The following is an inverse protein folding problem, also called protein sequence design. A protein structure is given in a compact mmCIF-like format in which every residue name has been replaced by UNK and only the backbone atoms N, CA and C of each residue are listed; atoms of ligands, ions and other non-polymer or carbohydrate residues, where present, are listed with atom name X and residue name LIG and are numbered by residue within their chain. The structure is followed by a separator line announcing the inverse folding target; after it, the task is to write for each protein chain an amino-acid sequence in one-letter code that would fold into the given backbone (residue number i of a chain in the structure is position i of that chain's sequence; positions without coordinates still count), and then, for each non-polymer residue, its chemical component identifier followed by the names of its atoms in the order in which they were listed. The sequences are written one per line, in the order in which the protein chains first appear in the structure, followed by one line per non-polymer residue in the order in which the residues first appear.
data_IF_380858392817
#
_entry.id   IF_380858392817
#
_cell.length_a   1.000
_cell.length_b   1.000
_cell.length_c   1.000
_cell.angle_alpha   90.00
_cell.angle_beta   90.00
_cell.angle_gamma   90.00
#
_symmetry.space_group_name_H-M   'P 1'
#
loop_
_entity.id
_entity.type
_entity.pdbx_description
1 polymer ?
#
# COMPACT_ATOMS: atom_id res chain seq x y z
N UNK A 1 -18.21 -11.18 -16.15
CA UNK A 1 -18.22 -11.57 -14.37
C UNK A 1 -19.20 -12.01 -14.20
N UNK A 2 -19.48 -12.55 -13.33
CA UNK A 2 -20.81 -12.62 -12.47
C UNK A 2 -20.46 -11.56 -11.36
N UNK A 3 -21.19 -11.56 -10.35
CA UNK A 3 -21.71 -11.09 -9.02
C UNK A 3 -22.11 -11.29 -8.44
N UNK A 4 -21.79 -11.63 -7.14
CA UNK A 4 -22.82 -12.75 -6.31
C UNK A 4 -22.31 -11.98 -4.90
N UNK A 5 -23.52 -11.46 -4.32
CA UNK A 5 -23.37 -10.64 -3.33
C UNK A 5 -24.28 -11.59 -2.21
N UNK A 6 -23.79 -11.81 -0.88
CA UNK A 6 -24.60 -12.12 0.15
C UNK A 6 -24.22 -11.20 1.37
N UNK A 7 -25.31 -10.78 2.30
CA UNK A 7 -25.42 -9.76 3.45
C UNK A 7 -25.93 -10.87 4.26
N UNK A 8 -25.62 -10.76 5.11
CA UNK A 8 -26.00 -11.60 6.47
C UNK A 8 -25.97 -10.59 8.19
N UNK A 9 -26.96 -10.58 8.81
CA UNK A 9 -26.70 -10.05 10.02
C UNK A 9 -26.06 -10.75 10.85
N UNK A 10 -25.51 -10.01 11.31
CA UNK A 10 -23.94 -9.45 12.55
C UNK A 10 -24.55 -10.48 13.82
N UNK A 11 -23.67 -11.40 14.34
CA UNK A 11 -23.98 -11.56 15.83
C UNK A 11 -24.66 -11.25 16.80
N UNK A 12 -25.57 -11.82 17.47
CA UNK A 12 -26.05 -10.54 18.64
C UNK A 12 -24.96 -10.61 19.75
N UNK A 13 -23.90 -11.74 19.59
CA UNK A 13 -22.99 -11.66 20.62
C UNK A 13 -21.96 -10.14 20.32
N UNK A 14 -21.57 -10.31 19.13
CA UNK A 14 -20.89 -8.98 18.46
C UNK A 14 -21.37 -7.91 18.80
N UNK A 15 -22.51 -7.93 18.39
CA UNK A 15 -23.28 -6.65 18.21
C UNK A 15 -23.14 -6.14 19.97
N UNK A 16 -23.48 -6.71 20.99
CA UNK A 16 -23.32 -5.74 22.17
C UNK A 16 -22.41 -5.10 22.65
N UNK A 17 -21.40 -5.20 21.64
CA UNK A 17 -19.92 -4.48 21.33
C UNK A 17 -19.90 -3.05 20.89
N UNK A 18 -20.55 -3.22 19.78
CA UNK A 18 -20.43 -2.36 18.46
C UNK A 18 -21.58 -1.77 19.35
N UNK A 19 -23.08 -1.87 19.08
CA UNK A 19 -23.95 -0.92 19.64
C UNK A 19 -24.04 -0.34 21.10
N UNK A 20 -23.54 -0.10 22.10
CA UNK A 20 -23.53 0.94 23.13
C UNK A 20 -21.34 0.34 23.52
N UNK A 21 -21.06 1.21 23.91
CA UNK A 21 -19.92 1.67 24.06
C UNK A 21 -19.86 1.27 25.71
N UNK A 22 -18.78 0.64 26.25
CA UNK A 22 -18.20 0.46 27.30
C UNK A 22 -18.86 1.44 28.16
N UNK A 23 -18.58 2.58 28.18
CA UNK A 23 -18.69 3.66 28.72
C UNK A 23 -20.50 4.69 29.39
N UNK A 24 -21.05 3.85 28.12
CA UNK A 24 -22.49 4.32 28.00
C UNK A 24 -23.53 3.42 28.93
N UNK A 25 -22.69 2.44 28.79
CA UNK A 25 -22.95 0.52 29.65
C UNK A 25 -22.71 0.95 31.24
N UNK A 26 -21.78 1.36 31.71
CA UNK A 26 -21.00 1.75 32.90
C UNK A 26 -21.77 3.31 33.79
N UNK A 27 -21.67 4.55 32.78
CA UNK A 27 -22.13 5.59 33.71
C UNK A 27 -23.63 6.18 32.06
N UNK A 28 -24.19 5.98 33.31
CA UNK A 28 -25.79 6.15 32.69
C UNK A 28 -26.00 7.79 32.83
N UNK A 29 -24.58 8.67 33.00
CA UNK A 29 -24.71 10.31 33.25
C UNK A 29 -24.16 10.30 31.76
N UNK A 30 -23.57 9.87 30.84
CA UNK A 30 -23.32 10.07 29.64
C UNK A 30 -24.11 10.06 28.64
N UNK A 31 -23.80 11.45 27.92
CA UNK A 31 -25.26 11.48 26.91
C UNK A 31 -24.27 12.36 25.75
N UNK A 32 -23.11 11.98 25.53
CA UNK A 32 -22.90 12.45 24.33
C UNK A 32 -22.68 11.45 23.29
N UNK A 33 -22.89 12.01 22.47
CA UNK A 33 -23.50 11.40 20.94
C UNK A 33 -22.63 10.54 20.33
N UNK A 34 -21.10 11.03 20.98
CA UNK A 34 -20.28 10.39 19.94
C UNK A 34 -19.46 9.50 20.90
N UNK A 35 -20.03 8.93 21.93
CA UNK A 35 -19.71 7.76 22.87
C UNK A 35 -20.46 6.88 22.67
N UNK A 36 -21.81 6.78 22.44
CA UNK A 36 -22.73 5.80 21.81
C UNK A 36 -22.27 4.45 21.08
N UNK A 37 -21.37 4.51 20.46
CA UNK A 37 -20.86 3.51 20.06
C UNK A 37 -19.54 2.82 20.09
N UNK A 38 -19.65 1.75 20.16
CA UNK A 38 -18.68 0.78 21.07
C UNK A 38 -17.58 0.34 19.92
N UNK A 39 -16.57 0.00 20.09
CA UNK A 39 -15.21 -0.03 19.10
C UNK A 39 -15.36 -2.19 18.70
N UNK A 40 -16.27 -2.54 19.57
CA UNK A 40 -16.54 -3.81 19.28
C UNK A 40 -15.26 -5.10 18.78
N UNK A 41 -14.52 -4.71 19.57
CA UNK A 41 -13.36 -5.47 18.98
C UNK A 41 -11.68 -5.11 20.08
N UNK A 42 -10.92 -6.31 20.29
CA UNK A 42 -9.85 -5.83 20.58
C UNK A 42 -8.48 -5.69 19.69
N UNK A 43 -7.18 -4.89 19.75
CA UNK A 43 -6.54 -4.43 18.46
C UNK A 43 -5.36 -3.85 19.06
N UNK A 44 -4.11 -4.23 18.30
CA UNK A 44 -3.25 -4.13 18.46
C UNK A 44 -2.68 -2.57 17.25
N UNK A 45 -2.67 -1.43 17.06
CA UNK A 45 -2.47 -0.57 15.93
C UNK A 45 -1.08 -0.09 16.01
N UNK A 46 -0.57 0.13 15.07
CA UNK A 46 0.77 1.02 14.77
C UNK A 46 0.75 2.54 14.28
N UNK A 47 0.99 3.47 14.63
CA UNK A 47 1.44 4.97 14.41
C UNK A 47 2.63 4.78 13.84
N UNK A 48 3.27 5.22 12.74
CA UNK A 48 4.63 5.43 12.13
C UNK A 48 4.51 6.53 11.02
N UNK A 49 6.26 7.46 11.74
CA UNK A 49 6.11 8.83 10.60
C UNK A 49 7.58 8.85 10.56
N UNK A 50 8.46 9.00 9.36
CA UNK A 50 9.86 9.44 9.02
C UNK A 50 9.76 10.75 8.16
N UNK A 51 10.62 11.49 7.56
CA UNK A 51 10.94 12.12 7.11
C UNK A 51 11.54 11.91 5.97
N UNK A 52 11.39 10.69 5.49
CA UNK A 52 11.99 10.40 4.15
C UNK A 52 11.33 11.05 2.70
N UNK A 53 9.97 11.63 3.35
CA UNK A 53 9.31 11.70 2.19
C UNK A 53 8.59 13.08 2.77
N UNK A 54 7.84 13.99 2.11
CA UNK A 54 6.79 14.79 2.06
C UNK A 54 5.40 14.18 2.75
N UNK A 55 5.04 13.21 3.07
CA UNK A 55 3.91 12.55 3.10
C UNK A 55 4.29 12.20 4.97
N UNK A 56 5.23 12.24 4.90
CA UNK A 56 6.44 11.33 6.37
C UNK A 56 6.05 10.32 6.39
N UNK A 57 6.40 9.46 4.90
CA UNK A 57 6.02 7.85 5.23
C UNK A 57 7.20 7.51 4.69
N UNK A 58 7.65 6.03 4.81
CA UNK A 58 8.72 5.78 4.68
C UNK A 58 9.03 5.04 2.76
N UNK A 59 10.23 5.88 2.19
CA UNK A 59 10.17 5.86 0.89
C UNK A 59 9.82 4.65 0.13
N UNK A 60 10.53 3.13 0.46
CA UNK A 60 10.38 2.33 -0.74
C UNK A 60 8.90 2.10 -0.87
N UNK A 61 7.79 2.05 -0.11
CA UNK A 61 6.50 2.51 -0.08
C UNK A 61 5.64 3.25 -0.71
N UNK A 62 6.34 4.00 -0.58
CA UNK A 62 5.78 5.66 -1.57
C UNK A 62 6.22 5.79 -2.75
N UNK A 63 7.38 5.27 -3.14
CA UNK A 63 8.03 4.78 -4.31
C UNK A 63 7.32 3.91 -5.09
N UNK A 64 6.91 2.42 -4.63
CA UNK A 64 5.91 1.09 -5.04
C UNK A 64 4.46 2.09 -5.44
N UNK A 65 4.25 2.78 -4.48
CA UNK A 65 2.76 3.39 -4.57
C UNK A 65 2.55 4.47 -5.77
N UNK A 66 3.91 5.33 -5.88
CA UNK A 66 3.92 5.95 -6.68
C UNK A 66 3.70 5.71 -8.53
N UNK A 67 4.76 4.43 -8.56
CA UNK A 67 5.16 3.46 -9.14
C UNK A 67 3.52 3.17 -10.16
N UNK A 68 3.03 2.57 -9.14
CA UNK A 68 1.88 1.58 -9.19
C UNK A 68 0.58 2.46 -10.34
N UNK A 69 0.44 3.93 -9.38
CA UNK A 69 -0.27 5.09 -9.72
C UNK A 69 0.07 5.43 -10.77
N UNK A 70 1.23 5.33 -11.55
CA UNK A 70 1.94 6.27 -12.54
C UNK A 70 1.33 4.60 -14.04
N UNK A 71 1.35 3.27 -13.55
CA UNK A 71 1.15 2.50 -14.67
C UNK A 71 -0.33 2.56 -14.61
N UNK A 72 -1.21 3.04 -13.80
CA UNK A 72 -2.67 3.14 -13.93
C UNK A 72 -2.73 4.57 -15.00
N UNK A 73 -1.92 5.14 -14.35
CA UNK A 73 -2.43 6.82 -15.05
C UNK A 73 -1.84 6.94 -16.81
N UNK A 74 -0.35 6.07 -17.50
CA UNK A 74 -0.17 6.12 -18.64
C UNK A 74 -0.91 5.17 -19.44
N UNK A 75 -1.55 3.68 -18.63
CA UNK A 75 -2.07 3.49 -19.42
C UNK A 75 -3.54 4.00 -19.91
N UNK A 76 -3.91 4.75 -18.65
CA UNK A 76 -5.37 5.38 -18.81
C UNK A 76 -5.21 6.02 -20.26
N UNK A 77 -4.48 7.47 -19.88
CA UNK A 77 -3.54 8.34 -20.83
C UNK A 77 -3.68 8.27 -22.47
N UNK A 78 -3.16 6.20 -22.48
CA UNK A 78 -3.16 5.91 -23.85
C UNK A 78 -1.60 6.14 -24.06
N UNK A 79 -0.94 6.84 -23.16
CA UNK A 79 0.70 6.74 -23.25
C UNK A 79 0.90 5.20 -23.54
N UNK A 80 1.13 4.45 -23.21
CA UNK A 80 1.13 2.62 -23.04
C UNK A 80 0.25 1.98 -23.15
N UNK A 81 -0.27 1.94 -24.35
CA UNK A 81 -1.91 1.43 -24.48
C UNK A 81 -1.82 -0.44 -24.42
N UNK A 82 -0.64 -0.73 -24.39
CA UNK A 82 -0.41 -2.12 -24.33
C UNK A 82 -0.84 -2.55 -22.95
N UNK A 83 -0.31 -1.90 -21.80
CA UNK A 83 -0.63 -2.02 -20.47
C UNK A 83 -1.74 -2.67 -20.05
N UNK A 84 -2.48 -3.39 -19.04
CA UNK A 84 -3.23 -3.67 -18.90
C UNK A 84 -3.40 -3.24 -16.99
N UNK A 85 -4.75 -3.88 -16.65
CA UNK A 85 -4.74 -3.22 -14.75
C UNK A 85 -4.11 -3.77 -13.93
N UNK A 86 -4.24 -4.70 -13.92
CA UNK A 86 -3.07 -5.75 -13.06
C UNK A 86 -1.35 -4.99 -12.93
N UNK A 87 -0.88 -5.04 -12.09
CA UNK A 87 0.57 -4.58 -11.99
C UNK A 87 0.94 -4.78 -10.22
N UNK A 88 2.43 -4.86 -10.15
CA UNK A 88 3.29 -5.00 -9.00
C UNK A 88 4.70 -3.96 -9.24
N UNK A 89 4.27 -3.19 -7.77
CA UNK A 89 5.56 -3.10 -8.06
C UNK A 89 6.54 -2.92 -6.68
N UNK A 90 7.76 -3.05 -6.55
CA UNK A 90 8.96 -3.54 -5.32
C UNK A 90 9.55 -1.91 -5.63
N UNK A 91 10.32 -1.72 -4.50
CA UNK A 91 11.70 -0.75 -4.81
C UNK A 91 12.71 -1.21 -3.39
N UNK A 92 14.04 -1.18 -3.70
CA UNK A 92 14.63 -2.06 -3.22
C UNK A 92 15.63 -0.33 -2.74
N UNK A 93 15.87 0.23 -1.32
CA UNK A 93 16.30 1.21 -0.89
C UNK A 93 17.78 1.02 0.00
N UNK A 94 18.68 1.18 0.12
CA UNK A 94 19.55 1.36 0.78
C UNK A 94 19.82 2.55 2.05
N UNK A 95 19.66 2.23 3.07
CA UNK A 95 19.97 3.42 4.23
C UNK A 95 21.43 3.56 4.79
N UNK A 96 21.79 4.49 5.04
CA UNK A 96 22.85 4.78 6.29
C UNK A 96 22.25 4.83 7.21
N UNK A 97 22.89 4.39 8.66
CA UNK A 97 22.73 4.54 9.86
C UNK A 97 23.66 4.89 10.38
N UNK A 98 23.16 6.34 11.17
CA UNK A 98 23.81 7.32 12.07
C UNK A 98 24.19 6.48 13.46
N UNK A 99 25.52 6.89 14.24
CA UNK A 99 25.66 6.48 15.56
C UNK A 99 24.02 6.53 16.53
N UNK A 100 23.45 7.49 16.40
CA UNK A 100 22.24 7.24 17.15
C UNK A 100 21.32 6.80 16.82
N UNK A 101 21.29 5.94 15.34
CA UNK A 101 20.67 4.76 15.43
C UNK A 101 19.76 5.56 14.22
N UNK A 102 19.57 6.54 13.38
CA UNK A 102 18.76 7.51 12.69
C UNK A 102 18.85 7.13 11.02
N UNK A 103 18.02 6.78 10.42
CA UNK A 103 18.34 6.30 9.25
C UNK A 103 17.76 7.56 7.83
N UNK A 104 18.80 7.44 7.00
CA UNK A 104 18.82 8.00 6.07
C UNK A 104 18.68 7.53 4.79
N UNK A 105 17.67 7.83 3.90
CA UNK A 105 17.81 6.89 2.32
C UNK A 105 18.85 7.58 1.56
N UNK A 106 19.80 6.74 1.23
CA UNK A 106 20.84 7.20 0.29
C UNK A 106 21.13 6.50 -1.22
N UNK A 107 20.36 5.82 -1.22
CA UNK A 107 20.37 4.78 -2.80
C UNK A 107 19.23 3.77 -3.16
N UNK A 108 18.57 4.31 -4.27
CA UNK A 108 17.80 3.19 -5.12
C UNK A 108 18.58 2.14 -5.39
N UNK A 109 18.57 1.11 -4.95
CA UNK A 109 19.47 -0.52 -5.15
C UNK A 109 18.66 -1.11 -6.73
N UNK A 110 16.91 -1.24 -6.36
CA UNK A 110 16.60 -2.05 -7.18
C UNK A 110 14.77 -1.10 -7.31
N UNK A 111 14.67 -1.67 -8.78
CA UNK A 111 13.04 -1.75 -8.61
C UNK A 111 12.41 -2.94 -9.66
N UNK A 112 11.48 -3.33 -9.31
CA UNK A 112 11.07 -4.59 -9.67
C UNK A 112 9.41 -3.85 -9.81
N UNK A 113 9.07 -4.18 -11.52
CA UNK A 113 7.78 -4.07 -11.43
C UNK A 113 7.04 -5.44 -12.57
N UNK A 114 6.04 -5.69 -12.45
CA UNK A 114 5.63 -6.64 -12.98
C UNK A 114 3.90 -5.70 -13.50
N UNK A 115 3.93 -5.74 -14.69
CA UNK A 115 3.00 -5.48 -15.30
C UNK A 115 1.87 -6.08 -15.97
N UNK A 116 0.36 -6.75 -16.28
CA UNK A 116 -0.28 -7.20 -17.32
C UNK A 116 -0.21 -6.10 -18.20
N UNK A 117 0.23 -6.96 -19.42
CA UNK A 117 0.46 -6.19 -20.97
C UNK A 117 -0.54 -7.10 -21.97
N UNK A 118 -0.78 -6.94 -23.17
CA UNK A 118 -0.91 -7.34 -24.34
C UNK A 118 -0.12 -8.66 -24.98
N UNK A 119 -0.60 -9.74 -25.24
CA UNK A 119 0.39 -10.72 -26.10
C UNK A 119 1.54 -10.28 -27.10
N UNK A 120 2.90 -11.01 -27.16
CA UNK A 120 3.15 -10.54 -28.45
C UNK A 120 4.60 -9.65 -28.31
N UNK A 121 4.32 -9.11 -26.41
CA UNK A 121 5.74 -8.09 -26.43
C UNK A 121 6.83 -8.75 -25.58
N UNK A 122 8.00 -8.19 -25.38
CA UNK A 122 8.89 -8.89 -25.17
C UNK A 122 9.25 -7.60 -24.10
N UNK A 123 9.13 -8.39 -22.04
CA UNK A 123 9.39 -7.48 -21.58
C UNK A 123 10.77 -6.37 -21.12
N UNK A 124 12.19 -7.33 -22.13
CA UNK A 124 13.42 -6.17 -21.78
C UNK A 124 13.41 -5.77 -22.91
N UNK A 125 13.61 -6.01 -24.46
CA UNK A 125 13.52 -5.14 -25.16
C UNK A 125 12.53 -4.26 -25.68
N UNK A 126 11.23 -4.51 -25.29
CA UNK A 126 10.10 -3.45 -25.82
C UNK A 126 9.33 -2.78 -24.28
N UNK A 127 9.34 -3.62 -23.18
CA UNK A 127 8.12 -3.00 -21.62
C UNK A 127 9.45 -2.06 -21.24
N UNK A 128 10.65 -2.92 -20.88
CA UNK A 128 11.58 -2.16 -20.30
C UNK A 128 11.72 -0.78 -20.63
N UNK A 129 11.89 -0.74 -21.26
CA UNK A 129 12.76 0.96 -21.99
C UNK A 129 11.03 1.85 -21.56
N UNK A 130 10.27 1.64 -21.67
CA UNK A 130 8.68 2.42 -22.12
C UNK A 130 8.07 2.69 -20.59
N UNK A 131 8.96 1.35 -19.75
CA UNK A 131 8.83 1.57 -17.99
C UNK A 131 9.42 2.99 -17.48
N UNK A 132 10.68 2.48 -18.42
CA UNK A 132 12.04 4.18 -17.62
C UNK A 132 11.95 5.29 -18.10
N UNK A 133 10.99 5.13 -19.10
CA UNK A 133 11.06 6.57 -19.79
C UNK A 133 9.60 7.24 -19.15
N UNK A 134 8.75 6.67 -19.28
CA UNK A 134 7.35 6.95 -18.92
C UNK A 134 6.74 6.76 -17.33
N UNK A 135 7.71 5.92 -16.82
CA UNK A 135 6.94 5.71 -15.43
C UNK A 135 8.41 6.10 -14.60
N UNK A 136 9.40 5.14 -14.74
CA UNK A 136 10.53 5.35 -13.74
C UNK A 136 11.19 6.77 -13.67
N UNK A 137 11.16 7.32 -14.52
CA UNK A 137 12.24 8.67 -14.29
C UNK A 137 11.77 9.91 -13.80
N UNK A 138 9.81 10.13 -14.59
CA UNK A 138 9.20 11.15 -13.74
C UNK A 138 8.67 11.26 -12.20
N UNK A 139 9.18 9.65 -11.63
CA UNK A 139 8.85 9.11 -9.89
C UNK A 139 9.98 8.89 -9.59
N UNK A 140 11.46 8.82 -9.82
CA UNK A 140 12.27 8.36 -8.63
C UNK A 140 12.76 9.39 -8.55
N UNK A 141 13.35 9.89 -7.61
CA UNK A 141 14.12 11.12 -7.08
C UNK A 141 15.48 11.17 -7.61
N UNK A 142 15.79 12.08 -8.47
CA UNK A 142 17.16 11.72 -9.07
C UNK A 142 18.29 12.06 -8.13
N UNK A 143 18.68 12.33 -6.69
CA UNK A 143 19.29 12.14 -5.68
C UNK A 143 19.61 11.12 -5.42
N UNK A 144 18.84 10.06 -5.32
CA UNK A 144 18.92 8.95 -4.54
C UNK A 144 19.36 7.75 -5.69
N UNK A 145 19.99 8.10 -7.22
CA UNK A 145 20.38 6.98 -8.66
C UNK A 145 21.25 7.91 -9.47
N UNK A 146 22.06 7.04 -9.88
CA UNK A 146 22.65 7.41 -11.10
C UNK A 146 21.61 7.34 -12.09
N UNK A 147 21.87 8.00 -13.47
CA UNK A 147 20.87 7.42 -14.68
C UNK A 147 21.35 6.29 -15.57
N UNK A 148 22.75 6.23 -15.40
CA UNK A 148 23.73 4.86 -15.77
C UNK A 148 23.37 3.93 -15.03
N UNK A 149 22.48 4.08 -13.89
CA UNK A 149 21.82 2.92 -13.18
C UNK A 149 20.76 1.88 -14.01
N UNK A 150 20.45 1.96 -14.66
CA UNK A 150 19.37 2.25 -16.15
C UNK A 150 20.21 1.32 -16.87
N UNK A 151 21.35 1.27 -17.38
CA UNK A 151 21.99 0.52 -18.35
C UNK A 151 22.53 -0.77 -17.15
N UNK A 152 22.64 -0.84 -15.93
CA UNK A 152 22.40 -2.21 -15.39
C UNK A 152 21.65 -3.03 -15.07
N UNK A 153 21.28 -4.53 -15.71
CA UNK A 153 20.22 -5.32 -15.85
C UNK A 153 19.89 -5.49 -14.51
N UNK A 154 20.63 -5.50 -13.47
CA UNK A 154 20.11 -5.71 -12.07
C UNK A 154 19.72 -4.75 -11.50
N UNK A 155 19.24 -3.59 -11.82
CA UNK A 155 18.70 -1.87 -11.72
C UNK A 155 17.18 -1.92 -11.88
N UNK A 156 16.86 -2.34 -12.98
CA UNK A 156 15.35 -2.80 -13.27
C UNK A 156 15.24 -3.93 -13.48
N UNK A 157 13.89 -4.42 -12.63
CA UNK A 157 13.48 -6.04 -13.42
C UNK A 157 12.03 -5.86 -14.09
N UNK A 158 11.62 -6.43 -14.75
CA UNK A 158 10.10 -6.17 -15.39
C UNK A 158 9.73 -7.52 -16.09
N UNK A 159 8.67 -7.69 -15.44
CA UNK A 159 8.11 -9.56 -15.28
C UNK A 159 9.31 -10.34 -14.89
N UNK A 160 10.04 -10.36 -14.05
CA UNK A 160 11.60 -11.27 -14.60
C UNK A 160 10.95 -12.95 -14.41
N UNK A 161 9.38 -13.21 -14.41
CA UNK A 161 8.70 -14.30 -14.64
C UNK A 161 9.05 -14.69 -15.69
N UNK A 162 8.59 -14.02 -16.89
CA UNK A 162 8.20 -14.19 -18.35
C UNK A 162 6.87 -13.31 -18.33
N UNK A 163 5.75 -13.86 -19.10
CA UNK A 163 5.04 -13.51 -19.66
C UNK A 163 4.03 -13.08 -18.52
N UNK A 164 2.95 -12.10 -18.55
CA UNK A 164 1.82 -11.51 -18.18
C UNK A 164 1.04 -11.04 -18.85
N UNK A 165 0.51 -11.41 -19.57
CA UNK A 165 -0.88 -11.92 -20.54
C UNK A 165 -1.86 -12.43 -20.00
N UNK A 166 -2.02 -13.02 -18.84
CA UNK A 166 -3.27 -13.82 -18.04
C UNK A 166 -3.01 -12.63 -16.80
N UNK A 167 -3.88 -11.81 -16.47
CA UNK A 167 -4.09 -11.35 -14.71
C UNK A 167 -5.39 -10.83 -14.56
N UNK A 168 -5.46 -10.02 -13.52
CA UNK A 168 -6.81 -9.81 -12.32
C UNK A 168 -7.26 -11.24 -12.11
N UNK A 169 -8.96 -11.14 -11.94
CA UNK A 169 -9.65 -12.90 -11.59
C UNK A 169 -9.40 -13.76 -12.16
N UNK A 170 -8.43 -13.57 -13.81
CA UNK A 170 -8.22 -14.78 -14.34
C UNK A 170 -6.86 -15.40 -14.18
N UNK A 171 -5.88 -14.41 -13.40
CA UNK A 171 -4.41 -14.65 -13.15
C UNK A 171 -4.89 -16.03 -11.67
N UNK A 172 -5.38 -14.94 -10.33
CA UNK A 172 -5.90 -15.60 -9.41
C UNK A 172 -6.81 -14.55 -8.79
N UNK A 173 -7.09 -15.47 -7.36
CA UNK A 173 -7.86 -15.32 -6.23
C UNK A 173 -7.84 -13.90 -5.40
N UNK A 174 -8.28 -12.36 -5.79
CA UNK A 174 -7.99 -11.76 -4.50
C UNK A 174 -9.01 -11.90 -3.25
N UNK A 175 -8.22 -11.81 -1.85
CA UNK A 175 -9.08 -11.43 -1.20
C UNK A 175 -8.81 -9.79 -0.18
N UNK A 176 -9.83 -9.12 0.05
CA UNK A 176 -10.11 -8.43 1.12
C UNK A 176 -9.46 -8.26 2.33
N UNK A 177 -8.28 -7.49 2.70
CA UNK A 177 -7.74 -7.78 4.02
C UNK A 177 -6.18 -8.25 4.11
N UNK A 178 -6.20 -8.39 2.73
CA UNK A 178 -4.29 -9.41 2.77
C UNK A 178 -3.44 -9.06 2.13
N UNK A 179 -3.41 -7.26 1.99
CA UNK A 179 -2.64 -6.55 1.64
C UNK A 179 -2.63 -5.38 2.59
N UNK A 180 -2.92 -6.00 3.66
CA UNK A 180 -1.94 -4.75 5.47
C UNK A 180 -0.84 -4.27 5.26
N UNK A 181 0.02 -4.45 5.18
CA UNK A 181 1.91 -4.11 5.16
C UNK A 181 1.20 -3.40 3.48
N UNK A 182 1.21 -3.56 2.43
CA UNK A 182 0.90 -2.58 1.64
C UNK A 182 0.41 -1.32 2.14
N UNK A 183 -0.99 -1.44 2.85
CA UNK A 183 -2.03 -0.82 3.52
C UNK A 183 -0.89 0.09 4.38
N UNK A 184 -0.51 -0.02 5.07
CA UNK A 184 0.40 0.66 5.93
C UNK A 184 1.98 1.27 5.87
N UNK A 185 2.58 0.67 6.48
CA UNK A 185 3.98 1.43 6.26
C UNK A 185 5.14 0.60 5.45
N UNK A 186 4.76 -0.70 4.73
CA UNK A 186 5.30 -1.47 3.82
C UNK A 186 6.84 -2.21 4.72
N UNK A 187 6.57 -2.35 6.15
CA UNK A 187 6.97 -3.41 6.68
C UNK A 187 8.27 -2.40 7.35
N UNK A 188 8.50 -1.37 7.37
CA UNK A 188 8.83 -0.20 7.82
C UNK A 188 8.57 -0.16 9.76
N UNK A 189 7.33 -0.42 9.87
CA UNK A 189 6.99 -0.70 11.31
C UNK A 189 6.32 -1.42 11.98
N UNK A 190 6.03 -2.24 12.67
CA UNK A 190 5.10 -3.49 12.90
C UNK A 190 4.02 -3.29 12.60
N UNK A 191 3.26 -4.51 12.66
CA UNK A 191 1.89 -4.47 12.40
C UNK A 191 0.74 -5.22 13.02
N UNK A 192 -0.39 -4.79 13.70
CA UNK A 192 -1.33 -5.71 14.94
C UNK A 192 -2.03 -6.75 14.22
N UNK A 193 -1.93 -6.47 12.53
CA UNK A 193 -2.57 -7.88 11.72
C UNK A 193 -4.20 -7.15 11.49
N UNK A 194 -4.85 -6.06 11.97
CA UNK A 194 -6.10 -5.28 11.30
C UNK A 194 -5.54 -4.89 9.69
N UNK A 195 -7.16 -5.32 9.27
CA UNK A 195 -7.13 -4.76 7.87
C UNK A 195 -8.43 -3.57 7.75
N UNK A 196 -8.50 -2.73 6.81
CA UNK A 196 -8.99 -1.39 6.40
C UNK A 196 -9.76 -1.78 5.76
N UNK A 197 -9.57 -2.27 4.59
CA UNK A 197 -11.05 -2.28 3.47
C UNK A 197 -11.74 -3.31 3.72
N UNK A 198 -13.16 -2.30 3.56
CA UNK A 198 -14.39 -3.11 4.12
C UNK A 198 -14.69 -2.79 5.30
N UNK A 199 -13.99 -1.75 6.14
CA UNK A 199 -14.09 -1.54 7.42
C UNK A 199 -14.77 0.16 7.38
N UNK A 200 -16.02 0.14 8.39
CA UNK A 200 -16.10 1.71 8.86
C UNK A 200 -15.30 2.24 9.84
N UNK A 201 -15.57 3.71 10.25
CA UNK A 201 -14.91 4.22 11.21
C UNK A 201 -15.38 3.76 12.50
N UNK A 202 -16.07 2.43 12.44
CA UNK A 202 -16.83 2.51 13.93
C UNK A 202 -15.66 1.09 14.34
N UNK A 203 -14.53 0.77 13.26
CA UNK A 203 -13.48 -0.55 13.85
C UNK A 203 -12.63 0.01 14.25
N UNK A 204 -12.50 -0.22 14.82
CA UNK A 204 -11.33 0.07 15.90
C UNK A 204 -10.13 -0.63 14.96
N UNK A 205 -9.62 -1.51 14.14
CA UNK A 205 -8.63 -1.40 13.34
C UNK A 205 -8.30 -0.96 12.38
N UNK A 206 -9.21 -0.09 11.91
CA UNK A 206 -8.96 1.49 10.68
C UNK A 206 -8.85 2.43 12.00
N UNK A 207 -9.90 2.92 12.88
CA UNK A 207 -10.10 4.04 13.36
C UNK A 207 -8.69 4.09 14.26
N UNK A 208 -8.25 3.07 15.34
CA UNK A 208 -7.56 3.12 16.14
C UNK A 208 -6.09 3.40 15.23
N UNK A 209 -5.58 2.46 13.26
CA UNK A 209 -4.38 2.98 13.30
C UNK A 209 -4.62 4.22 12.42
N UNK A 210 -5.26 4.91 11.97
CA UNK A 210 -5.28 6.09 11.90
C UNK A 210 -5.38 7.49 13.06
N UNK A 211 -5.73 7.49 13.95
CA UNK A 211 -5.38 7.79 14.78
C UNK A 211 -4.08 8.01 15.46
N UNK A 212 -3.05 6.55 15.64
CA UNK A 212 -2.09 6.46 15.96
C UNK A 212 -1.17 6.89 14.78
N UNK A 213 -1.76 6.88 13.44
CA UNK A 213 -1.06 7.54 12.47
C UNK A 213 -0.53 9.60 12.80
N UNK A 214 -2.05 9.87 12.74
CA UNK A 214 -2.31 11.30 13.64
C UNK A 214 -1.18 11.51 14.67
N UNK A 215 -1.17 10.97 15.75
CA UNK A 215 -0.54 11.43 16.62
C UNK A 215 0.82 11.23 16.59
N UNK A 216 1.43 9.73 15.45
CA UNK A 216 2.82 9.84 14.67
C UNK A 216 3.48 11.20 13.99
N UNK A 217 2.35 11.88 13.41
CA UNK A 217 3.13 12.54 12.65
C UNK A 217 3.12 13.57 13.48
N UNK A 218 2.18 14.06 15.06
CA UNK A 218 2.68 15.17 15.40
C UNK A 218 3.31 15.35 16.63
N UNK A 219 4.00 14.24 16.69
CA UNK A 219 5.17 14.21 17.70
C UNK A 219 6.43 14.61 16.94
#
# INVERSE_FOLDING_TARGET
CGVVVAIDEQSPDIAQGVDKAYEVQHDPGDDDPLDVVGAGDQGMMFGYATNDTRELMPLPIMLAHRIAKRLSEVRKADVLPYLRPDGKAQVSVRYEVDAEGKQKPVEIERVLISTHNREGLDPESMIKPDLIEHVLRPILPRDLYDEKSFDDPQFVFVNPTGKFVIGGPMGDTGLTGRKIIVDTYGGAAPHGGGAFSGKDPTKVDRSAAYAARYVAKNV
#
